data_IF_387885906370
#
_entry.id   IF_387885906370
#
_cell.length_a   1.000
_cell.length_b   1.000
_cell.length_c   1.000
_cell.angle_alpha   90.00
_cell.angle_beta   90.00
_cell.angle_gamma   90.00
#
_symmetry.space_group_name_H-M   'P 1'
#
loop_
_entity.id
_entity.type
_entity.pdbx_description
1 polymer ?
#
# COMPACT_ATOMS: atom_id res chain seq x y z
N UNK A 1 3.29 6.57 10.61
CA UNK A 1 3.50 6.68 12.21
C UNK A 1 5.30 6.09 12.96
N UNK A 2 5.55 6.78 13.40
CA UNK A 2 6.74 6.29 14.31
C UNK A 2 6.31 5.82 15.40
N UNK A 3 6.32 4.42 16.68
CA UNK A 3 5.72 4.31 18.09
C UNK A 3 7.40 4.68 19.05
N UNK A 4 6.67 4.32 20.40
CA UNK A 4 7.89 4.89 21.48
C UNK A 4 9.15 3.30 20.89
N UNK A 5 7.90 1.96 20.60
CA UNK A 5 9.05 0.88 20.50
C UNK A 5 9.49 0.99 19.29
N UNK A 6 9.58 1.72 18.45
CA UNK A 6 10.07 2.03 17.19
C UNK A 6 9.18 1.09 15.89
N UNK A 7 8.31 0.80 16.31
CA UNK A 7 7.08 0.33 15.23
C UNK A 7 7.11 1.37 14.29
N UNK A 8 6.80 0.76 12.98
CA UNK A 8 6.14 2.10 12.37
C UNK A 8 5.41 1.14 11.47
N UNK A 9 4.10 2.05 11.68
CA UNK A 9 2.73 2.03 11.27
C UNK A 9 2.52 2.74 9.52
N UNK A 10 2.08 2.43 8.61
CA UNK A 10 1.50 2.61 7.56
C UNK A 10 0.20 2.81 7.37
N UNK A 11 -0.67 4.17 7.18
CA UNK A 11 -1.96 4.32 6.93
C UNK A 11 -2.29 5.31 5.76
N UNK A 12 -3.02 5.17 4.80
CA UNK A 12 -3.05 6.28 3.72
C UNK A 12 -3.94 7.42 5.12
N UNK A 13 -3.66 8.51 4.45
CA UNK A 13 -4.12 9.76 4.55
C UNK A 13 -5.73 9.74 4.89
N UNK A 14 -6.18 9.15 3.38
CA UNK A 14 -7.93 9.12 3.23
C UNK A 14 -8.60 7.89 4.26
N UNK A 15 -7.46 7.48 4.96
CA UNK A 15 -7.79 5.91 5.76
C UNK A 15 -7.73 6.62 7.29
N UNK A 16 -6.24 7.78 7.64
CA UNK A 16 -6.69 8.37 9.03
C UNK A 16 -7.43 9.21 8.79
N UNK A 17 -8.25 8.75 10.21
CA UNK A 17 -9.56 9.54 10.78
C UNK A 17 -9.08 11.22 11.22
N UNK A 18 -7.89 11.24 12.21
CA UNK A 18 -7.23 12.48 12.21
C UNK A 18 -7.19 13.59 10.82
N UNK A 19 -5.99 12.79 10.02
CA UNK A 19 -6.23 13.68 8.85
C UNK A 19 -7.40 13.92 8.49
N UNK A 20 -8.09 12.82 8.32
CA UNK A 20 -9.74 13.08 7.33
C UNK A 20 -10.51 14.41 8.21
N UNK A 21 -10.39 14.67 9.36
CA UNK A 21 -10.94 15.22 10.05
C UNK A 21 -9.90 16.68 9.87
N UNK A 22 -8.75 16.83 9.68
CA UNK A 22 -8.48 18.40 9.63
C UNK A 22 -8.50 18.86 8.35
N UNK A 23 -9.08 17.56 7.04
CA UNK A 23 -9.49 18.30 5.81
C UNK A 23 -10.68 18.49 6.00
N UNK A 24 -11.72 17.82 6.88
CA UNK A 24 -13.44 18.17 6.76
C UNK A 24 -13.79 19.05 7.68
N UNK A 25 -13.02 18.68 9.02
CA UNK A 25 -13.85 19.89 9.94
C UNK A 25 -12.52 21.14 10.17
N UNK A 26 -12.89 22.79 9.47
CA UNK A 26 -12.05 23.75 9.67
C UNK A 26 -11.53 24.09 11.18
N UNK A 27 -12.92 23.59 11.91
CA UNK A 27 -12.83 24.17 13.41
C UNK A 27 -11.65 23.23 14.02
N UNK A 28 -11.21 22.15 13.90
CA UNK A 28 -10.10 21.93 13.99
C UNK A 28 -8.81 22.81 14.03
N UNK A 29 -8.50 23.73 13.21
CA UNK A 29 -7.59 24.75 13.06
C UNK A 29 -7.62 25.97 14.29
N UNK A 30 -6.66 26.53 14.04
CA UNK A 30 -6.88 28.03 15.16
C UNK A 30 -7.34 29.04 15.44
N UNK A 31 -8.47 29.63 15.70
CA UNK A 31 -9.36 30.67 15.28
C UNK A 31 -8.41 31.79 14.42
N UNK A 32 -7.26 31.80 14.76
CA UNK A 32 -6.70 33.20 13.48
C UNK A 32 -6.48 31.82 12.31
N UNK A 33 -6.53 30.95 11.69
CA UNK A 33 -6.39 30.30 10.55
C UNK A 33 -7.41 30.78 9.71
N UNK A 34 -8.58 31.23 10.39
CA UNK A 34 -10.17 32.11 9.57
C UNK A 34 -9.85 33.60 9.20
N UNK A 35 -8.97 34.11 10.28
CA UNK A 35 -9.08 35.52 9.60
C UNK A 35 -7.19 36.00 9.44
N UNK A 36 -6.77 35.30 8.74
CA UNK A 36 -4.85 34.90 8.53
C UNK A 36 -4.45 36.63 8.08
N UNK A 37 -3.73 37.58 8.91
CA UNK A 37 -3.45 38.38 7.85
C UNK A 37 -2.13 38.35 7.15
N UNK A 38 -1.56 36.82 7.12
CA UNK A 38 -0.42 36.48 6.33
C UNK A 38 -0.43 35.82 4.99
N UNK A 39 -1.78 35.71 4.88
CA UNK A 39 -2.78 35.04 3.12
C UNK A 39 -2.18 36.04 2.28
N UNK A 40 -2.50 35.45 1.03
CA UNK A 40 -2.02 36.02 -0.06
C UNK A 40 -0.85 36.29 0.12
N UNK A 41 -0.23 37.63 -1.40
CA UNK A 41 0.78 38.23 -1.79
C UNK A 41 0.61 39.58 -2.20
N UNK A 42 1.64 40.19 -2.05
CA UNK A 42 3.13 40.28 -1.23
C UNK A 42 3.10 39.93 -0.24
N UNK A 43 3.87 38.81 0.54
CA UNK A 43 4.40 38.77 1.76
C UNK A 43 5.06 39.38 2.50
N UNK A 44 5.56 39.67 3.79
CA UNK A 44 6.34 40.97 4.48
C UNK A 44 7.58 40.09 4.60
N UNK A 45 7.82 38.45 4.61
CA UNK A 45 8.51 38.07 4.86
C UNK A 45 10.00 37.76 3.43
N UNK A 46 11.08 37.66 3.40
CA UNK A 46 12.01 37.63 2.80
C UNK A 46 11.29 36.24 1.56
N UNK A 47 11.34 35.55 2.34
CA UNK A 47 10.69 34.26 1.54
C UNK A 47 9.65 33.80 2.30
N UNK A 48 9.01 33.27 1.28
CA UNK A 48 7.83 31.98 1.53
C UNK A 48 7.86 30.49 1.19
N UNK A 49 8.00 29.66 2.35
CA UNK A 49 8.41 28.15 1.71
C UNK A 49 6.97 27.39 2.23
N UNK A 50 6.68 26.72 1.05
CA UNK A 50 5.53 25.32 1.34
C UNK A 50 5.54 24.12 0.91
N UNK A 51 4.89 23.16 0.97
CA UNK A 51 4.86 22.34 -0.15
C UNK A 51 3.86 22.71 -1.38
N UNK A 52 4.57 21.67 -2.16
CA UNK A 52 3.84 21.68 -3.51
C UNK A 52 2.81 20.91 -3.77
N UNK A 53 1.75 21.25 -3.65
CA UNK A 53 0.65 20.77 -4.20
C UNK A 53 -0.02 21.18 -5.20
N UNK A 54 0.93 20.58 -6.72
CA UNK A 54 0.55 20.70 -8.17
C UNK A 54 -0.23 18.95 -8.51
N UNK A 55 -0.93 19.21 -9.59
CA UNK A 55 -1.23 18.18 -10.32
C UNK A 55 -0.43 17.05 -10.41
N UNK A 56 -0.42 15.98 -10.94
CA UNK A 56 0.13 14.80 -11.38
C UNK A 56 1.01 14.70 -12.43
N UNK A 57 2.62 15.03 -12.43
CA UNK A 57 2.80 15.31 -13.83
C UNK A 57 3.48 16.85 -14.61
N UNK A 58 3.20 17.89 -13.62
CA UNK A 58 3.27 19.50 -13.81
C UNK A 58 4.60 19.29 -13.38
N UNK A 59 5.49 18.57 -12.43
CA UNK A 59 6.68 18.62 -11.37
C UNK A 59 7.71 17.84 -12.06
N UNK A 60 8.81 18.29 -12.44
CA UNK A 60 10.16 17.37 -13.01
C UNK A 60 10.24 16.21 -12.32
N UNK A 61 10.69 14.99 -13.08
CA UNK A 61 10.49 14.23 -12.18
C UNK A 61 12.02 14.36 -11.27
N UNK A 62 12.79 14.81 -11.92
CA UNK A 62 14.35 14.90 -11.01
C UNK A 62 13.91 16.00 -9.61
N UNK A 63 12.58 15.74 -9.75
CA UNK A 63 11.95 16.75 -8.40
C UNK A 63 11.26 16.30 -7.82
N UNK A 64 10.36 15.47 -8.41
CA UNK A 64 9.41 14.29 -7.80
C UNK A 64 10.02 13.37 -7.13
N UNK A 65 9.60 13.40 -5.83
CA UNK A 65 10.25 12.56 -4.68
C UNK A 65 9.20 12.24 -3.26
N UNK A 66 9.55 11.22 -3.05
CA UNK A 66 8.42 9.91 -1.73
C UNK A 66 8.13 11.37 -0.67
N UNK A 67 9.60 11.94 -0.53
CA UNK A 67 10.09 13.09 0.64
C UNK A 67 9.31 14.24 0.43
N UNK A 68 8.59 13.95 -1.14
CA UNK A 68 7.81 15.68 -1.08
C UNK A 68 8.44 16.95 -1.81
N UNK A 69 8.22 17.50 -2.54
CA UNK A 69 8.84 18.69 -2.86
C UNK A 69 8.61 20.11 -2.32
N UNK A 70 9.01 20.94 -2.28
CA UNK A 70 9.06 22.38 -1.86
C UNK A 70 8.68 23.43 -2.66
N UNK A 71 8.11 24.18 -2.92
CA UNK A 71 7.67 25.56 -3.00
C UNK A 71 8.20 26.54 -3.07
N UNK A 72 8.72 27.45 -3.09
CA UNK A 72 10.02 28.45 -2.02
C UNK A 72 9.27 29.99 -3.41
N UNK A 73 9.06 31.14 -2.52
CA UNK A 73 8.48 32.32 -3.00
C UNK A 73 9.88 33.15 -2.85
N UNK A 74 10.53 34.12 -3.60
CA UNK A 74 11.34 35.28 -3.37
C UNK A 74 10.59 36.23 -3.54
N UNK A 75 10.19 37.24 -2.11
CA UNK A 75 9.25 37.81 -1.38
C UNK A 75 9.46 38.96 -2.38
N UNK A 76 10.94 39.50 -2.05
CA UNK A 76 12.07 40.43 -2.43
C UNK A 76 13.19 40.24 -2.88
N UNK A 77 13.92 41.48 -3.02
CA UNK A 77 15.63 41.16 -3.69
C UNK A 77 16.23 40.50 -2.52
N UNK A 78 16.17 40.99 -1.20
CA UNK A 78 17.14 39.92 -0.36
C UNK A 78 16.20 38.30 -0.16
N UNK A 79 15.02 38.29 -0.52
CA UNK A 79 15.09 36.86 -0.33
C UNK A 79 15.45 36.25 -2.03
N UNK A 80 15.54 36.84 -2.78
CA UNK A 80 15.48 36.55 -4.30
C UNK A 80 17.58 36.12 -3.91
N UNK A 81 18.15 37.22 -3.38
CA UNK A 81 19.93 37.00 -3.14
C UNK A 81 19.77 35.90 -1.77
N UNK A 82 18.97 35.83 -1.42
CA UNK A 82 19.27 34.29 -0.25
C UNK A 82 19.09 32.97 -1.14
N UNK A 83 17.97 33.17 -2.09
CA UNK A 83 18.06 31.94 -2.55
C UNK A 83 18.65 31.55 -3.88
N UNK A 84 19.47 32.51 -4.17
CA UNK A 84 20.31 32.23 -5.37
C UNK A 84 21.72 31.86 -4.66
N UNK A 85 22.35 32.44 -3.23
CA UNK A 85 23.64 31.80 -2.85
C UNK A 85 23.08 29.90 -2.32
N UNK A 86 21.98 29.83 -2.06
CA UNK A 86 21.45 28.50 -1.69
C UNK A 86 21.42 27.44 -2.93
N UNK A 87 21.23 28.13 -4.62
CA UNK A 87 21.04 27.36 -5.89
C UNK A 87 22.13 25.89 -6.29
N UNK A 88 23.43 26.71 -5.62
CA UNK A 88 24.31 25.23 -6.02
C UNK A 88 24.29 24.38 -4.90
N UNK A 89 23.71 24.20 -3.38
CA UNK A 89 23.16 23.15 -3.13
C UNK A 89 22.05 22.45 -2.56
N UNK A 90 21.29 22.84 -3.75
CA UNK A 90 19.88 22.28 -3.97
C UNK A 90 19.45 22.08 -5.32
N UNK A 91 18.63 21.12 -5.65
CA UNK A 91 18.44 20.43 -7.01
C UNK A 91 17.06 21.15 -6.97
N UNK A 92 16.52 22.22 -7.96
CA UNK A 92 15.65 23.15 -8.02
C UNK A 92 15.11 23.46 -9.23
N UNK A 93 14.30 23.95 -10.06
CA UNK A 93 14.03 24.40 -11.27
C UNK A 93 12.85 25.53 -10.70
N UNK A 94 12.62 26.21 -12.06
CA UNK A 94 11.70 26.99 -11.57
C UNK A 94 10.55 26.73 -12.23
N UNK A 95 8.89 27.22 -11.27
CA UNK A 95 8.17 27.22 -11.65
C UNK A 95 6.83 28.02 -11.90
N UNK A 96 5.72 28.09 -11.94
CA UNK A 96 5.17 29.30 -12.72
C UNK A 96 4.64 29.81 -11.29
N UNK A 97 4.11 30.96 -10.84
CA UNK A 97 3.51 31.10 -9.61
C UNK A 97 1.91 30.97 -9.39
N UNK A 98 1.02 30.49 -10.75
CA UNK A 98 -0.07 30.25 -11.40
C UNK A 98 0.15 28.65 -10.63
N UNK A 99 0.63 27.95 -11.11
CA UNK A 99 1.38 26.23 -11.06
C UNK A 99 1.12 25.98 -9.32
N UNK A 100 2.21 26.99 -9.11
CA UNK A 100 2.80 27.24 -7.60
C UNK A 100 2.06 27.06 -6.47
N UNK A 101 0.71 28.54 -6.74
CA UNK A 101 -0.53 28.73 -5.66
C UNK A 101 -1.31 27.99 -6.32
N UNK A 102 -2.15 27.27 -7.32
CA UNK A 102 -2.86 26.29 -7.82
C UNK A 102 -3.61 25.27 -6.95
N UNK A 103 -2.55 24.33 -6.48
CA UNK A 103 -2.77 23.45 -5.20
C UNK A 103 -3.00 23.90 -4.10
N UNK A 104 -2.69 25.17 -3.69
CA UNK A 104 -2.13 25.67 -2.22
C UNK A 104 -3.12 26.32 -1.92
N UNK A 105 -4.38 26.13 -2.22
CA UNK A 105 -5.58 27.33 -1.52
C UNK A 105 -5.47 28.39 -0.97
N UNK A 106 -4.38 27.35 0.88
CA UNK A 106 -4.55 28.26 1.98
C UNK A 106 -2.88 29.30 2.22
N UNK A 107 -2.68 28.84 1.08
CA UNK A 107 -1.13 30.17 0.78
C UNK A 107 -2.25 31.22 0.37
N UNK A 108 -3.13 31.57 -0.23
CA UNK A 108 -3.57 32.48 -0.98
C UNK A 108 -4.87 32.84 -0.21
N UNK A 109 -5.46 32.34 0.28
CA UNK A 109 -7.29 32.36 1.17
C UNK A 109 -7.28 31.48 2.79
N UNK A 110 -7.56 32.84 3.49
CA UNK A 110 -7.84 31.75 4.93
C UNK A 110 -9.00 31.08 4.67
N UNK A 111 -9.07 29.97 6.06
CA UNK A 111 -9.76 29.26 6.37
C UNK A 111 -11.03 29.83 5.91
N UNK A 112 -12.40 29.34 5.55
CA UNK A 112 -13.69 29.80 5.78
C UNK A 112 -14.44 28.84 6.84
N UNK A 113 -14.82 29.50 7.38
CA UNK A 113 -15.76 28.81 8.99
C UNK A 113 -16.66 27.70 7.99
N UNK A 114 -17.22 26.75 8.56
CA UNK A 114 -18.04 25.87 8.14
C UNK A 114 -19.29 25.95 9.23
N UNK A 115 -20.69 25.10 8.64
CA UNK A 115 -21.33 25.33 9.92
C UNK A 115 -21.48 24.54 10.95
N UNK A 116 -20.16 23.68 11.62
CA UNK A 116 -19.99 23.35 12.77
C UNK A 116 -19.35 24.32 13.88
N UNK A 117 -20.17 24.41 15.35
CA UNK A 117 -19.50 24.68 16.28
C UNK A 117 -18.20 24.39 16.67
N UNK A 118 -17.11 25.69 16.62
CA UNK A 118 -16.15 24.61 16.99
C UNK A 118 -15.57 24.70 18.66
N UNK A 119 -16.81 25.49 19.39
CA UNK A 119 -16.32 25.10 21.08
C UNK A 119 -16.97 23.59 21.24
N UNK A 120 -18.05 23.20 20.59
CA UNK A 120 -19.60 22.25 20.39
C UNK A 120 -18.00 20.46 20.06
N UNK A 121 -17.74 21.09 19.10
CA UNK A 121 -16.21 19.93 18.54
C UNK A 121 -14.78 19.76 19.65
N UNK A 122 -14.45 20.50 19.96
CA UNK A 122 -13.35 20.57 21.26
C UNK A 122 -14.16 19.82 22.32
N UNK A 123 -15.43 20.10 22.75
CA UNK A 123 -16.42 19.46 23.78
C UNK A 123 -16.17 17.60 23.45
N UNK A 124 -16.45 17.97 22.41
CA UNK A 124 -16.84 16.21 22.11
C UNK A 124 -15.51 15.91 21.98
N UNK A 125 -14.59 16.41 21.53
CA UNK A 125 -13.25 16.06 21.33
C UNK A 125 -12.68 15.22 22.80
N UNK A 126 -12.92 15.96 23.58
CA UNK A 126 -12.67 15.87 25.12
C UNK A 126 -13.04 14.31 25.87
N UNK A 127 -14.59 14.45 25.01
CA UNK A 127 -15.15 13.41 25.52
C UNK A 127 -14.38 11.91 25.29
N UNK A 128 -14.49 11.89 23.55
CA UNK A 128 -13.64 10.62 22.89
C UNK A 128 -13.00 11.29 21.62
N UNK A 129 -12.29 11.00 20.90
CA UNK A 129 -11.67 10.76 19.57
C UNK A 129 -13.16 9.98 18.32
N UNK A 130 -13.84 9.07 19.21
CA UNK A 130 -14.56 7.85 18.47
C UNK A 130 -16.27 8.91 18.07
N UNK A 131 -16.18 9.73 19.45
CA UNK A 131 -17.08 10.65 19.66
C UNK A 131 -17.48 11.77 18.43
N UNK A 132 -16.44 11.99 18.17
CA UNK A 132 -15.48 12.98 16.99
C UNK A 132 -16.10 12.49 15.47
N UNK A 133 -15.84 11.73 15.21
CA UNK A 133 -15.64 10.62 14.06
C UNK A 133 -17.32 10.38 14.24
N UNK A 134 -17.98 10.21 14.90
CA UNK A 134 -19.26 9.50 14.95
C UNK A 134 -20.48 11.01 14.43
N UNK A 135 -19.64 11.94 15.58
CA UNK A 135 -20.81 12.92 15.25
C UNK A 135 -20.37 13.88 13.89
N UNK A 136 -19.06 14.16 13.49
CA UNK A 136 -18.85 15.46 12.46
C UNK A 136 -18.58 14.39 11.39
N UNK A 137 -18.25 12.99 11.29
CA UNK A 137 -17.66 12.36 9.82
C UNK A 137 -18.53 11.05 10.14
N UNK A 138 -19.89 10.91 10.20
CA UNK A 138 -20.63 9.60 10.28
C UNK A 138 -20.10 8.81 9.03
N UNK A 139 -19.86 9.21 8.28
CA UNK A 139 -19.73 8.11 6.70
C UNK A 139 -18.35 7.80 6.83
N UNK A 140 -17.41 8.40 8.10
CA UNK A 140 -16.08 7.66 7.81
C UNK A 140 -15.56 6.71 8.48
N UNK A 141 -15.49 5.69 7.20
CA UNK A 141 -15.01 4.28 7.32
C UNK A 141 -16.27 3.20 6.99
N UNK A 142 -17.50 4.17 6.37
CA UNK A 142 -18.73 3.46 6.49
C UNK A 142 -18.81 4.39 4.66
N UNK A 143 -18.13 3.23 3.65
CA UNK A 143 -18.32 3.26 2.40
C UNK A 143 -19.63 2.70 1.85
N UNK A 144 -21.00 3.23 2.33
CA UNK A 144 -22.15 2.51 1.17
C UNK A 144 -21.54 3.44 -0.17
N UNK A 145 -21.00 2.45 -1.16
CA UNK A 145 -20.52 2.64 -2.19
C UNK A 145 -22.04 3.00 -3.12
N UNK A 146 -22.03 4.81 -3.58
CA UNK A 146 -23.03 4.74 -4.83
C UNK A 146 -23.83 3.66 -5.49
N UNK A 147 -24.31 3.83 -6.09
CA UNK A 147 -25.03 2.60 -7.60
C UNK A 147 -23.92 3.06 -8.49
N UNK A 148 -24.14 4.77 -8.85
CA UNK A 148 -22.47 4.46 -9.69
C UNK A 148 -20.98 3.66 -9.66
N UNK A 149 -20.45 3.68 -8.09
CA UNK A 149 -19.14 2.98 -7.77
C UNK A 149 -19.84 1.63 -7.57
N UNK A 150 -20.65 1.11 -7.32
CA UNK A 150 -21.11 -0.44 -7.35
C UNK A 150 -21.19 -0.78 -9.27
N UNK A 151 -22.07 0.21 -10.35
CA UNK A 151 -21.33 0.20 -11.25
C UNK A 151 -20.44 0.06 -12.16
N UNK A 152 -19.28 0.92 -11.55
CA UNK A 152 -18.15 1.30 -12.13
C UNK A 152 -17.01 -0.34 -11.50
N UNK A 153 -17.77 -0.97 -10.54
CA UNK A 153 -16.98 -1.78 -9.89
C UNK A 153 -16.95 -2.80 -10.67
N UNK A 154 -18.69 -3.64 -11.00
CA UNK A 154 -18.72 -4.23 -12.04
C UNK A 154 -18.24 -4.35 -13.34
N UNK A 155 -17.96 -2.78 -13.75
CA UNK A 155 -17.24 -2.37 -15.15
C UNK A 155 -15.94 -2.97 -15.10
N UNK A 156 -15.22 -2.99 -13.88
CA UNK A 156 -13.97 -2.80 -13.93
C UNK A 156 -13.91 -4.46 -13.48
N UNK A 157 -14.31 -5.05 -12.81
CA UNK A 157 -14.53 -6.80 -12.95
C UNK A 157 -14.67 -7.04 -14.45
N UNK A 158 -15.60 -6.90 -15.32
CA UNK A 158 -15.70 -7.19 -16.31
C UNK A 158 -14.56 -7.29 -17.18
N UNK A 159 -14.25 -5.47 -17.10
CA UNK A 159 -12.65 -5.45 -18.23
C UNK A 159 -11.31 -6.26 -17.93
N UNK A 160 -11.27 -6.71 -16.41
CA UNK A 160 -9.92 -7.56 -15.78
C UNK A 160 -10.58 -8.86 -16.24
N UNK A 161 -11.55 -9.56 -16.48
CA UNK A 161 -12.11 -10.85 -16.61
C UNK A 161 -11.47 -10.78 -18.17
N UNK A 162 -12.10 -9.82 -18.85
CA UNK A 162 -11.67 -9.80 -20.48
C UNK A 162 -10.36 -9.72 -21.14
N UNK A 163 -9.80 -9.00 -20.04
CA UNK A 163 -8.07 -8.61 -20.33
C UNK A 163 -7.46 -9.97 -19.71
N UNK A 164 -7.98 -10.74 -18.59
CA UNK A 164 -7.56 -12.53 -18.54
C UNK A 164 -7.77 -13.30 -19.69
N UNK A 165 -8.75 -13.33 -19.80
CA UNK A 165 -9.23 -14.18 -20.91
C UNK A 165 -9.37 -14.04 -22.29
N UNK A 166 -9.48 -12.81 -22.99
CA UNK A 166 -9.52 -12.59 -24.67
C UNK A 166 -10.66 -13.37 -24.70
N UNK A 167 -10.57 -14.04 -26.05
CA UNK A 167 -11.45 -14.69 -26.71
C UNK A 167 -11.21 -16.27 -25.84
N UNK A 168 -10.78 -16.74 -24.54
CA UNK A 168 -11.11 -17.89 -24.41
C UNK A 168 -12.43 -18.28 -23.50
N UNK A 169 -13.47 -18.85 -23.68
CA UNK A 169 -14.72 -18.88 -23.40
C UNK A 169 -14.54 -19.99 -21.86
N UNK A 170 -13.57 -20.59 -21.58
CA UNK A 170 -12.98 -21.62 -20.71
C UNK A 170 -12.18 -20.57 -19.40
N UNK A 171 -11.63 -19.93 -20.01
CA UNK A 171 -11.32 -18.71 -18.83
C UNK A 171 -12.38 -17.83 -18.29
N UNK A 172 -13.62 -17.33 -18.79
CA UNK A 172 -14.44 -16.32 -18.62
C UNK A 172 -15.27 -17.59 -17.71
N UNK A 173 -15.52 -18.70 -18.02
CA UNK A 173 -16.60 -20.06 -17.34
C UNK A 173 -15.98 -19.81 -15.86
N UNK A 174 -14.67 -19.71 -15.76
CA UNK A 174 -13.78 -20.29 -14.31
C UNK A 174 -13.65 -18.58 -13.57
N UNK A 175 -13.65 -17.72 -14.24
CA UNK A 175 -13.99 -16.67 -13.62
C UNK A 175 -15.20 -16.30 -13.14
N UNK A 176 -16.36 -16.51 -13.53
CA UNK A 176 -17.70 -16.63 -13.03
C UNK A 176 -17.92 -17.45 -12.10
N UNK A 177 -17.06 -18.84 -12.21
CA UNK A 177 -17.62 -19.75 -11.25
C UNK A 177 -17.02 -19.69 -9.90
N UNK A 178 -15.61 -18.78 -10.20
CA UNK A 178 -15.29 -18.84 -8.90
C UNK A 178 -15.65 -17.33 -8.15
N UNK A 179 -16.09 -16.37 -9.00
CA UNK A 179 -16.46 -15.01 -8.37
C UNK A 179 -18.43 -15.39 -7.82
N UNK A 180 -19.14 -16.28 -8.42
CA UNK A 180 -20.48 -16.67 -7.92
C UNK A 180 -20.70 -17.81 -7.45
N UNK A 181 -20.27 -18.94 -7.44
CA UNK A 181 -20.60 -20.28 -7.14
C UNK A 181 -19.36 -21.03 -6.01
N UNK A 182 -18.46 -19.89 -6.17
CA UNK A 182 -17.65 -20.70 -4.95
C UNK A 182 -17.90 -20.56 -3.34
N UNK A 183 -17.83 -21.48 -2.75
CA UNK A 183 -18.44 -21.18 -1.45
C UNK A 183 -17.00 -21.06 -0.68
N UNK A 184 -16.04 -21.27 -1.26
CA UNK A 184 -14.52 -21.12 -0.33
C UNK A 184 -14.02 -19.69 -0.61
N UNK A 185 -14.67 -19.32 -1.74
CA UNK A 185 -14.59 -17.62 -1.49
C UNK A 185 -15.21 -16.67 -1.66
N UNK A 186 -14.74 -16.26 -0.84
CA UNK A 186 -15.46 -14.52 0.06
C UNK A 186 -15.50 -13.51 -0.75
N UNK A 187 -16.41 -13.61 -1.68
CA UNK A 187 -16.13 -12.35 -2.51
C UNK A 187 -17.86 -11.19 -2.80
N UNK A 188 -17.65 -10.06 -3.29
CA UNK A 188 -18.14 -9.34 -3.40
C UNK A 188 -18.43 -8.16 -4.77
N UNK A 189 -18.48 -8.45 -5.77
CA UNK A 189 -18.28 -7.61 -7.04
C UNK A 189 -18.52 -6.21 -6.92
N UNK A 190 -19.97 -5.61 -6.11
CA UNK A 190 -20.19 -4.75 -6.09
C UNK A 190 -19.59 -3.99 -5.26
N UNK A 191 -18.69 -4.58 -4.04
CA UNK A 191 -17.74 -3.83 -3.09
C UNK A 191 -16.35 -3.78 -3.83
N UNK A 192 -15.98 -4.34 -4.79
CA UNK A 192 -14.88 -4.73 -5.69
C UNK A 192 -14.06 -5.37 -4.94
N UNK A 193 -14.54 -6.66 -4.15
CA UNK A 193 -13.78 -7.93 -3.32
C UNK A 193 -14.37 -9.17 -4.47
N UNK A 194 -13.60 -9.39 -5.79
CA UNK A 194 -13.17 -10.06 -6.36
C UNK A 194 -12.14 -11.17 -6.79
N UNK A 195 -11.89 -12.37 -7.54
CA UNK A 195 -10.50 -12.70 -7.89
C UNK A 195 -10.83 -12.33 -9.88
N UNK A 196 -9.14 -12.53 -10.17
CA UNK A 196 -9.25 -12.50 -11.72
C UNK A 196 -8.26 -13.19 -11.83
N UNK A 197 -8.45 -14.22 -12.45
CA UNK A 197 -7.37 -15.76 -13.23
C UNK A 197 -7.52 -15.35 -14.46
N UNK A 198 -5.84 -15.60 -14.70
CA UNK A 198 -5.66 -16.00 -16.71
C UNK A 198 -5.97 -17.30 -16.73
N UNK A 199 -5.73 -17.61 -17.91
CA UNK A 199 -5.47 -18.78 -18.55
C UNK A 199 -4.34 -19.21 -18.05
N UNK A 200 -4.11 -20.68 -18.17
CA UNK A 200 -3.50 -21.35 -17.01
C UNK A 200 -3.08 -21.12 -15.87
N UNK A 201 -3.75 -20.75 -14.81
CA UNK A 201 -4.19 -20.65 -13.32
C UNK A 201 -4.69 -22.04 -12.92
N UNK A 202 -4.38 -22.71 -12.03
CA UNK A 202 -5.45 -23.76 -11.03
C UNK A 202 -5.59 -23.05 -9.96
N UNK A 203 -6.74 -23.09 -9.09
CA UNK A 203 -7.23 -23.41 -7.88
C UNK A 203 -7.48 -24.82 -7.16
N UNK A 204 -6.66 -25.19 -6.50
CA UNK A 204 -7.34 -26.46 -5.73
C UNK A 204 -7.61 -25.92 -4.49
N UNK A 205 -8.66 -25.92 -3.64
CA UNK A 205 -9.19 -25.43 -2.83
C UNK A 205 -10.03 -26.56 -2.19
N UNK A 206 -9.65 -26.69 -0.73
CA UNK A 206 -10.50 -28.12 0.20
C UNK A 206 -11.54 -27.45 0.37
N UNK A 207 -12.55 -28.58 0.63
CA UNK A 207 -14.26 -27.79 0.56
C UNK A 207 -14.41 -26.72 2.28
N UNK A 208 -13.31 -26.92 3.16
CA UNK A 208 -12.81 -26.40 4.21
C UNK A 208 -12.02 -25.45 4.78
N UNK A 209 -11.54 -24.91 3.25
CA UNK A 209 -10.61 -23.86 3.07
C UNK A 209 -11.19 -22.33 2.78
N UNK A 210 -10.53 -21.43 2.84
CA UNK A 210 -11.38 -20.28 3.25
C UNK A 210 -10.21 -19.04 2.00
N UNK A 211 -10.43 -18.60 1.46
CA UNK A 211 -10.07 -17.61 0.59
C UNK A 211 -11.03 -15.97 0.33
N UNK A 212 -10.24 -15.26 1.69
CA UNK A 212 -11.28 -13.72 2.06
C UNK A 212 -10.77 -12.93 1.01
N UNK A 213 -11.95 -12.26 -0.04
CA UNK A 213 -11.24 -11.28 -0.02
C UNK A 213 -11.68 -9.82 -0.27
N UNK A 214 -11.05 -8.87 0.62
CA UNK A 214 -11.42 -7.71 0.85
C UNK A 214 -10.96 -6.93 -0.09
N UNK A 215 -10.22 -6.84 -1.01
CA UNK A 215 -10.00 -5.77 -2.13
C UNK A 215 -9.62 -7.20 -3.62
N UNK A 216 -9.28 -6.25 -4.70
CA UNK A 216 -9.46 -7.44 -6.36
C UNK A 216 -7.99 -8.22 -5.64
N UNK A 217 -8.14 -9.85 -6.35
CA UNK A 217 -6.52 -10.73 -6.64
C UNK A 217 -6.70 -11.13 -7.76
N UNK A 218 -5.27 -10.70 -8.46
CA UNK A 218 -5.19 -10.75 -10.00
C UNK A 218 -4.05 -12.04 -9.85
N UNK A 219 -4.49 -13.07 -10.32
CA UNK A 219 -3.40 -14.29 -10.61
C UNK A 219 -3.00 -14.43 -12.09
N UNK A 220 -1.66 -14.46 -12.04
CA UNK A 220 -1.33 -14.81 -13.58
C UNK A 220 -1.11 -13.70 -14.76
N UNK A 221 -1.21 -12.25 -13.91
CA UNK A 221 -0.84 -11.24 -14.31
C UNK A 221 0.35 -11.02 -15.89
N UNK A 222 -0.12 -10.47 -16.82
CA UNK A 222 0.66 -10.14 -17.70
C UNK A 222 1.78 -11.77 -18.81
N UNK A 223 0.78 -12.45 -18.70
CA UNK A 223 1.26 -13.35 -19.30
C UNK A 223 2.14 -13.15 -20.30
N UNK A 224 3.02 -13.69 -20.64
CA UNK A 224 3.89 -13.99 -22.31
C UNK A 224 2.71 -14.38 -22.99
N UNK A 225 2.56 -14.20 -24.62
CA UNK A 225 1.67 -14.77 -25.55
C UNK A 225 2.60 -16.30 -25.96
N UNK A 226 2.28 -16.78 -25.94
CA UNK A 226 2.44 -18.54 -25.98
C UNK A 226 3.27 -19.35 -25.18
N UNK A 227 3.43 -18.63 -23.91
CA UNK A 227 3.81 -19.18 -22.55
C UNK A 227 2.42 -19.83 -22.00
N UNK A 228 3.22 -21.48 -21.47
CA UNK A 228 1.92 -22.02 -20.93
C UNK A 228 2.25 -21.90 -19.77
N UNK A 229 3.36 -21.35 -18.87
CA UNK A 229 4.05 -21.07 -17.50
C UNK A 229 2.17 -21.41 -16.45
N UNK A 230 2.42 -22.56 -15.63
CA UNK A 230 1.03 -22.26 -14.75
C UNK A 230 1.17 -21.57 -13.37
N UNK A 231 0.37 -20.88 -13.22
CA UNK A 231 0.14 -20.60 -11.64
C UNK A 231 -0.89 -21.28 -11.32
N UNK A 232 -0.61 -21.43 -9.74
CA UNK A 232 -1.11 -22.63 -8.84
C UNK A 232 -1.64 -21.93 -7.60
N UNK A 233 -2.58 -21.75 -7.10
CA UNK A 233 -2.93 -21.85 -5.49
C UNK A 233 -3.61 -22.86 -5.10
N UNK A 234 -3.16 -23.50 -4.03
CA UNK A 234 -3.49 -24.25 -2.99
C UNK A 234 -3.82 -23.84 -1.51
N UNK A 235 -5.24 -24.23 -1.33
CA UNK A 235 -5.60 -24.06 -0.21
C UNK A 235 -6.15 -25.23 0.62
N UNK A 236 -5.30 -25.69 1.58
CA UNK A 236 -5.92 -27.36 2.17
C UNK A 236 -6.60 -27.08 3.22
N UNK A 237 -7.53 -27.67 4.08
CA UNK A 237 -8.31 -27.84 5.04
C UNK A 237 -7.96 -26.99 5.89
N UNK A 238 -9.29 -26.19 6.58
CA UNK A 238 -9.03 -25.01 7.28
C UNK A 238 -7.88 -24.11 6.56
N UNK A 239 -7.42 -24.13 5.98
CA UNK A 239 -6.44 -23.42 5.71
C UNK A 239 -6.98 -21.78 5.00
N UNK A 240 -6.82 -20.93 5.51
CA UNK A 240 -6.94 -19.30 5.59
C UNK A 240 -5.99 -18.12 4.62
N UNK A 241 -6.49 -17.97 2.99
CA UNK A 241 -5.76 -16.83 2.41
C UNK A 241 -6.34 -15.91 2.94
N UNK A 242 -5.75 -14.04 3.21
CA UNK A 242 -6.84 -13.10 3.11
C UNK A 242 -6.20 -11.73 2.34
N UNK A 243 -6.82 -10.82 1.80
CA UNK A 243 -6.09 -10.45 0.83
C UNK A 243 -7.18 -8.81 1.52
N UNK A 244 -6.34 -8.14 2.23
CA UNK A 244 -6.87 -7.34 3.51
C UNK A 244 -7.59 -5.82 2.45
N UNK A 245 -6.60 -4.89 1.54
CA UNK A 245 -6.68 -3.94 1.16
C UNK A 245 -6.47 -3.78 0.02
N UNK A 246 -6.76 -2.73 -1.10
CA UNK A 246 -6.01 -2.27 -2.24
C UNK A 246 -6.19 -3.41 -3.54
N UNK A 247 -5.68 -3.66 -3.59
CA UNK A 247 -5.37 -4.56 -4.65
C UNK A 247 -3.87 -5.48 -4.33
N UNK A 248 -4.12 -7.31 -5.08
CA UNK A 248 -2.83 -7.98 -5.02
C UNK A 248 -3.06 -8.26 -6.38
N UNK A 249 -1.62 -8.33 -7.18
CA UNK A 249 -1.72 -8.80 -8.56
C UNK A 249 -0.11 -9.76 -8.53
N UNK A 250 -0.02 -10.99 -8.88
CA UNK A 250 0.45 -12.05 -8.65
C UNK A 250 0.94 -12.43 -10.36
N UNK A 251 2.20 -12.36 -10.98
CA UNK A 251 2.26 -12.29 -12.47
C UNK A 251 2.54 -14.05 -12.35
N UNK A 252 2.46 -14.45 -13.90
CA UNK A 252 2.52 -15.66 -14.05
C UNK A 252 3.73 -16.92 -13.51
N UNK A 253 3.83 -17.49 -13.45
CA UNK A 253 4.06 -18.88 -12.83
C UNK A 253 4.53 -19.24 -11.39
N UNK A 254 3.29 -18.60 -10.88
CA UNK A 254 3.40 -18.56 -9.11
C UNK A 254 2.87 -19.82 -8.87
N UNK A 255 3.19 -20.34 -7.35
CA UNK A 255 2.79 -21.40 -6.63
C UNK A 255 2.62 -20.69 -5.26
N UNK A 256 1.50 -21.10 -5.02
CA UNK A 256 1.10 -20.32 -3.39
C UNK A 256 0.03 -21.65 -2.98
N UNK A 257 0.80 -22.13 -1.71
CA UNK A 257 0.26 -22.97 -0.86
C UNK A 257 -0.16 -22.79 0.58
N UNK A 258 -1.16 -22.83 0.72
CA UNK A 258 -1.48 -22.41 2.03
C UNK A 258 -2.11 -23.93 2.74
N UNK A 259 -1.03 -24.49 3.63
CA UNK A 259 -1.20 -25.81 4.21
C UNK A 259 -1.99 -26.13 5.25
N UNK A 260 -2.59 -27.40 5.74
CA UNK A 260 -3.50 -27.38 6.74
C UNK A 260 -3.66 -26.60 7.99
N UNK A 261 -4.68 -25.96 7.85
CA UNK A 261 -5.06 -24.84 9.59
C UNK A 261 -3.78 -23.09 9.10
N UNK A 262 -2.78 -23.43 8.07
CA UNK A 262 -2.46 -22.02 8.00
C UNK A 262 -3.02 -20.95 7.75
N UNK A 263 -2.20 -19.97 8.04
CA UNK A 263 -3.10 -18.39 7.61
C UNK A 263 -2.09 -17.47 6.76
N UNK A 264 -2.21 -17.03 5.65
CA UNK A 264 -1.48 -16.44 4.61
C UNK A 264 -2.21 -15.09 4.85
N UNK A 265 -2.05 -13.83 4.85
CA UNK A 265 -2.35 -12.58 4.87
C UNK A 265 -1.46 -11.77 4.39
N UNK A 266 -1.90 -11.07 3.24
CA UNK A 266 -1.65 -9.76 2.31
C UNK A 266 -2.58 -8.85 2.48
N UNK A 267 -1.71 -7.84 3.07
CA UNK A 267 -2.16 -6.37 3.35
C UNK A 267 -2.52 -5.45 2.13
N UNK A 268 -1.97 -5.70 0.95
CA UNK A 268 -2.28 -5.40 -0.68
C UNK A 268 -1.50 -4.59 -1.16
N UNK A 269 -2.37 -3.75 -2.16
CA UNK A 269 -1.42 -2.72 -2.74
C UNK A 269 -0.25 -3.03 -2.66
N UNK A 270 -0.47 -4.33 -3.64
CA UNK A 270 0.88 -5.26 -3.67
C UNK A 270 1.27 -5.92 -4.81
N UNK A 271 2.32 -5.80 -5.31
CA UNK A 271 2.55 -7.32 -6.63
C UNK A 271 4.12 -7.60 -6.71
N UNK A 272 4.06 -8.89 -7.20
CA UNK A 272 4.67 -10.08 -7.42
C UNK A 272 5.09 -10.48 -8.62
N UNK A 273 6.09 -10.09 -8.86
CA UNK A 273 6.65 -10.06 -10.64
C UNK A 273 6.87 -11.66 -10.87
N UNK A 274 6.58 -12.72 -11.63
CA UNK A 274 7.29 -13.83 -12.78
C UNK A 274 7.42 -14.72 -11.57
N UNK A 275 6.91 -16.19 -10.99
CA UNK A 275 7.54 -17.19 -10.47
C UNK A 275 7.36 -17.42 -9.23
N UNK A 276 6.86 -16.24 -8.20
CA UNK A 276 6.42 -16.51 -7.21
C UNK A 276 6.39 -17.65 -6.67
N UNK A 277 7.43 -18.17 -5.46
CA UNK A 277 7.02 -19.55 -4.61
C UNK A 277 6.91 -18.97 -3.43
N UNK A 278 5.22 -19.32 -3.00
CA UNK A 278 5.00 -18.65 -1.12
C UNK A 278 4.57 -20.27 -0.50
N UNK A 279 5.03 -20.26 0.40
CA UNK A 279 4.62 -21.71 1.20
C UNK A 279 4.33 -21.57 2.38
N UNK A 280 3.06 -21.38 2.37
CA UNK A 280 2.57 -21.05 4.10
C UNK A 280 1.97 -22.57 5.22
N UNK A 281 2.47 -23.03 5.96
CA UNK A 281 2.68 -23.81 6.39
C UNK A 281 1.75 -23.62 8.08
N UNK A 282 2.53 -22.71 8.61
CA UNK A 282 1.70 -21.86 9.62
C UNK A 282 1.12 -20.61 10.08
N UNK A 283 2.03 -19.49 9.55
CA UNK A 283 1.41 -17.89 9.36
C UNK A 283 2.27 -16.95 8.67
N UNK A 284 2.19 -16.43 7.55
CA UNK A 284 2.60 -15.50 6.44
C UNK A 284 2.15 -14.50 6.74
N UNK A 285 2.22 -13.18 7.34
CA UNK A 285 1.89 -11.73 6.93
C UNK A 285 2.71 -10.60 6.30
N UNK A 286 2.12 -10.10 5.40
CA UNK A 286 2.95 -9.40 4.00
C UNK A 286 2.20 -8.15 3.97
N UNK A 287 2.35 -6.58 4.60
CA UNK A 287 2.28 -5.62 4.60
C UNK A 287 1.92 -4.78 3.18
N UNK A 288 1.32 -3.90 3.33
CA UNK A 288 0.67 -3.24 2.17
C UNK A 288 2.30 -2.37 1.36
N UNK A 289 1.84 -2.08 0.24
CA UNK A 289 2.81 -1.29 -0.77
C UNK A 289 3.95 -2.55 -0.87
N UNK A 290 3.88 -3.81 -0.42
CA UNK A 290 5.06 -4.58 -0.42
C UNK A 290 4.98 -5.12 -2.28
N UNK A 291 6.79 -4.87 -2.69
CA UNK A 291 6.78 -4.99 -4.26
C UNK A 291 7.79 -6.63 -4.02
N UNK A 292 7.20 -7.71 -5.13
CA UNK A 292 8.29 -8.39 -5.04
C UNK A 292 8.94 -8.49 -6.82
N UNK A 293 10.21 -8.69 -6.71
CA UNK A 293 10.51 -8.66 -7.96
C UNK A 293 10.25 -10.66 -8.35
N UNK A 294 11.24 -11.14 -9.29
CA UNK A 294 11.35 -12.14 -10.13
C UNK A 294 11.49 -13.42 -8.81
N UNK A 295 11.30 -14.65 -9.15
CA UNK A 295 11.33 -15.54 -8.40
C UNK A 295 11.78 -15.71 -6.89
N UNK A 296 10.48 -14.60 -6.40
CA UNK A 296 10.68 -14.48 -5.08
C UNK A 296 10.47 -15.86 -4.04
N UNK A 297 10.92 -16.18 -3.17
CA UNK A 297 10.85 -17.23 -2.23
C UNK A 297 10.16 -16.73 -1.34
N UNK A 298 8.97 -17.46 -0.35
CA UNK A 298 8.74 -17.24 0.94
C UNK A 298 8.44 -18.15 1.37
N UNK A 299 8.70 -19.18 2.57
CA UNK A 299 8.71 -20.10 3.29
C UNK A 299 8.49 -19.83 4.98
N UNK A 300 7.18 -19.88 5.64
CA UNK A 300 8.08 -20.29 7.18
C UNK A 300 7.89 -21.41 7.66
N UNK A 301 8.67 -22.53 6.36
CA UNK A 301 8.65 -24.04 7.00
C UNK A 301 9.95 -24.83 6.40
N UNK A 302 10.43 -25.83 6.74
CA UNK A 302 11.37 -26.48 6.75
C UNK A 302 11.40 -27.93 5.48
N UNK A 303 10.06 -27.67 5.31
CA UNK A 303 8.98 -28.95 4.29
C UNK A 303 8.49 -30.09 5.03
N UNK A 304 8.63 -31.34 4.83
CA UNK A 304 7.60 -31.81 5.55
C UNK A 304 8.61 -32.78 6.68
N UNK A 305 10.00 -32.71 6.15
CA UNK A 305 11.34 -33.42 7.54
C UNK A 305 11.49 -32.88 8.62
N UNK A 306 11.26 -33.64 9.29
CA UNK A 306 11.76 -33.35 10.86
C UNK A 306 13.20 -33.83 11.06
N UNK A 307 13.11 -32.50 11.61
CA UNK A 307 15.40 -32.51 12.88
C UNK A 307 14.95 -33.10 13.89
N UNK A 308 15.75 -34.24 14.57
CA UNK A 308 15.85 -34.67 15.44
C UNK A 308 17.12 -33.68 16.47
N UNK A 309 15.98 -32.45 16.80
CA UNK A 309 17.41 -31.80 17.62
C UNK A 309 16.21 -31.10 18.39
N UNK A 310 16.88 -30.61 19.81
CA UNK A 310 15.73 -30.24 20.79
C UNK A 310 15.62 -28.58 20.61
N UNK A 311 14.29 -28.20 20.07
CA UNK A 311 13.71 -27.29 20.15
C UNK A 311 13.44 -27.16 18.71
N UNK A 312 13.96 -27.91 17.85
CA UNK A 312 13.84 -28.14 16.32
C UNK A 312 11.61 -27.15 16.29
N UNK A 313 11.45 -26.49 15.48
CA UNK A 313 10.06 -25.94 14.58
C UNK A 313 10.20 -26.42 13.20
N UNK A 314 9.68 -27.19 13.07
CA UNK A 314 8.92 -27.15 11.84
C UNK A 314 8.46 -26.23 10.61
N UNK A 315 7.92 -25.31 11.44
CA UNK A 315 7.30 -24.02 10.84
C UNK A 315 7.36 -22.57 12.03
N UNK A 316 8.16 -21.87 11.40
CA UNK A 316 8.21 -20.61 12.10
C UNK A 316 7.37 -19.27 11.57
N UNK A 317 6.49 -18.35 12.10
CA UNK A 317 5.62 -17.47 11.05
C UNK A 317 6.95 -16.45 10.64
N UNK A 318 6.09 -16.17 9.41
CA UNK A 318 6.88 -14.92 8.48
C UNK A 318 6.44 -13.11 8.81
N UNK A 319 6.87 -12.25 9.21
CA UNK A 319 6.43 -11.70 9.23
C UNK A 319 7.02 -10.08 8.47
N UNK A 320 6.46 -9.65 7.38
CA UNK A 320 6.62 -8.62 5.73
C UNK A 320 6.15 -7.55 6.55
N UNK A 321 6.69 -6.33 7.03
CA UNK A 321 5.67 -4.98 7.29
C UNK A 321 5.53 -4.32 5.87
N UNK A 322 5.38 -2.95 5.72
CA UNK A 322 4.64 -2.64 4.90
C UNK A 322 5.79 -2.06 4.18
N UNK A 323 5.51 -1.66 2.86
CA UNK A 323 6.46 -0.90 1.83
C UNK A 323 8.21 -1.36 1.99
N UNK A 324 7.91 -2.95 1.85
CA UNK A 324 9.20 -3.62 1.63
C UNK A 324 9.74 -4.23 0.19
N UNK A 325 10.55 -3.87 -0.25
CA UNK A 325 10.93 -4.53 -1.31
C UNK A 325 11.81 -5.67 -1.75
N UNK A 326 11.39 -6.78 -1.93
CA UNK A 326 11.86 -8.49 -2.24
C UNK A 326 11.92 -7.76 -3.55
N UNK A 327 13.82 -7.81 -3.76
CA UNK A 327 14.04 -7.94 -4.82
C UNK A 327 14.22 -9.47 -5.86
N UNK A 328 15.04 -9.51 -6.80
CA UNK A 328 14.92 -10.88 -7.98
C UNK A 328 15.24 -11.87 -6.87
N UNK A 329 15.27 -13.31 -6.96
CA UNK A 329 15.86 -14.15 -6.22
C UNK A 329 16.16 -14.45 -5.10
N UNK A 330 15.09 -13.70 -4.15
CA UNK A 330 15.38 -13.84 -2.77
C UNK A 330 14.65 -14.53 -2.40
N UNK A 331 15.38 -15.18 -1.11
CA UNK A 331 14.39 -16.05 -0.10
C UNK A 331 14.24 -15.45 1.08
N UNK A 332 13.18 -15.89 1.56
CA UNK A 332 12.88 -15.35 3.04
C UNK A 332 12.65 -16.44 3.58
N UNK A 333 13.53 -17.16 4.45
CA UNK A 333 12.91 -18.32 5.37
C UNK A 333 12.66 -18.15 6.78
N UNK A 334 12.19 -19.39 6.82
CA UNK A 334 11.14 -19.32 8.47
C UNK A 334 11.49 -18.17 9.58
N UNK A 335 10.84 -17.92 10.47
CA UNK A 335 11.37 -17.11 11.64
C UNK A 335 11.74 -15.56 10.98
N UNK A 336 11.57 -15.21 9.86
CA UNK A 336 11.78 -13.77 9.52
C UNK A 336 10.97 -12.76 9.73
N UNK A 337 11.80 -11.66 10.48
CA UNK A 337 10.63 -10.37 10.40
C UNK A 337 11.36 -9.13 9.47
N UNK A 338 10.75 -8.75 8.77
CA UNK A 338 11.05 -7.90 7.84
C UNK A 338 10.27 -6.13 8.03
N UNK A 339 10.96 -5.66 8.68
CA UNK A 339 10.38 -4.05 9.24
C UNK A 339 10.37 -3.11 8.29
N UNK A 340 9.33 -2.16 8.33
CA UNK A 340 9.00 -1.21 7.02
C UNK A 340 10.06 -0.86 6.27
N UNK A 341 9.95 -0.36 4.83
CA UNK A 341 10.80 0.45 4.07
C UNK A 341 11.92 -0.43 3.75
N UNK A 342 11.91 -1.55 4.12
CA UNK A 342 13.45 -2.77 3.82
C UNK A 342 13.46 -2.71 2.63
N UNK A 343 14.75 -3.22 2.24
CA UNK A 343 15.08 -3.75 0.75
C UNK A 343 15.78 -4.72 0.87
N UNK A 344 15.45 -5.76 0.41
CA UNK A 344 16.06 -7.09 0.13
C UNK A 344 16.16 -7.78 -1.06
N UNK A 345 18.11 -7.26 -1.47
CA UNK A 345 19.33 -7.58 -2.16
C UNK A 345 18.88 -8.92 -3.15
N UNK A 346 19.16 -8.42 -4.44
CA UNK A 346 18.90 -9.97 -5.34
C UNK A 346 19.65 -11.47 -4.38
N UNK A 347 19.26 -12.04 -4.99
CA UNK A 347 19.90 -13.51 -4.62
C UNK A 347 20.18 -13.55 -3.04
N UNK A 348 19.51 -13.03 -2.14
CA UNK A 348 19.23 -12.76 -0.45
C UNK A 348 18.85 -13.90 0.21
N UNK A 349 19.42 -14.40 0.79
CA UNK A 349 19.05 -15.56 1.75
C UNK A 349 18.75 -14.91 3.50
N UNK A 350 17.43 -14.40 3.15
CA UNK A 350 16.97 -13.92 5.07
C UNK A 350 16.99 -14.39 6.01
N UNK A 351 16.68 -14.80 7.18
CA UNK A 351 16.49 -15.45 8.48
C UNK A 351 17.18 -14.11 9.28
N UNK A 352 15.55 -14.50 10.20
CA UNK A 352 15.82 -13.29 11.11
C UNK A 352 15.08 -12.02 11.42
N UNK A 353 15.89 -10.75 11.73
CA UNK A 353 15.15 -9.88 12.02
C UNK A 353 15.83 -8.68 11.37
N UNK A 354 15.18 -7.68 10.37
CA UNK A 354 16.22 -6.70 9.05
C UNK A 354 15.42 -5.90 9.87
N UNK A 355 16.08 -4.74 10.03
CA UNK A 355 15.77 -3.36 10.50
C UNK A 355 14.89 -2.66 9.81
N UNK A 356 14.10 -1.80 10.08
CA UNK A 356 13.55 -0.69 8.81
C UNK A 356 14.29 0.35 7.88
N UNK A 357 13.70 0.37 7.27
CA UNK A 357 14.56 1.25 6.00
C UNK A 357 16.17 1.23 5.69
N UNK A 358 16.05 -0.33 5.83
CA UNK A 358 17.65 -0.65 5.70
C UNK A 358 17.63 -1.57 4.35
N UNK A 359 18.83 -2.10 3.73
CA UNK A 359 18.57 -2.62 2.65
C UNK A 359 20.02 -3.74 3.48
N UNK A 360 19.25 -5.22 2.79
CA UNK A 360 20.50 -6.33 3.20
C UNK A 360 20.37 -6.72 2.35
N UNK A 361 21.82 -8.14 2.05
CA UNK A 361 22.30 -8.74 1.24
C UNK A 361 23.04 -9.74 1.35
N UNK A 362 23.76 -10.71 0.99
CA UNK A 362 24.23 -11.43 1.16
C UNK A 362 23.21 -13.30 1.51
N UNK A 363 23.81 -14.31 1.57
CA UNK A 363 23.46 -15.43 2.39
C UNK A 363 24.72 -16.08 3.51
N UNK A 364 24.21 -15.90 4.59
CA UNK A 364 22.96 -15.37 5.26
C UNK A 364 22.95 -13.85 5.08
N UNK A 365 21.84 -13.27 4.80
CA UNK A 365 21.43 -11.54 4.26
C UNK A 365 22.39 -10.49 5.76
N UNK A 366 22.87 -10.05 5.75
CA UNK A 366 23.18 -8.88 6.54
C UNK A 366 23.34 -7.19 5.94
N UNK A 367 22.88 -6.41 6.70
CA UNK A 367 22.33 -5.09 6.88
C UNK A 367 23.89 -4.43 5.91
N UNK A 368 23.59 -3.78 4.64
CA UNK A 368 24.49 -3.31 4.10
C UNK A 368 24.88 -1.68 4.05
N UNK A 369 23.37 -1.10 4.37
CA UNK A 369 22.71 0.22 4.52
C UNK A 369 21.72 0.72 5.19
N UNK A 370 21.82 1.45 5.38
CA UNK A 370 20.56 2.20 6.39
C UNK A 370 19.87 3.84 6.12
N UNK A 371 18.29 3.76 6.78
CA UNK A 371 17.85 5.21 6.01
C UNK A 371 18.11 5.23 4.74
N UNK A 372 17.54 3.93 4.33
CA UNK A 372 17.40 3.76 2.82
C UNK A 372 15.65 3.88 2.37
N UNK A 373 15.51 5.04 1.43
CA UNK A 373 13.90 5.05 0.47
C UNK A 373 13.95 4.67 -0.47
N UNK A 374 12.73 3.92 -0.98
CA UNK A 374 12.94 3.37 -2.48
C UNK A 374 11.01 4.00 -2.88
N UNK A 375 10.98 4.12 -4.23
CA UNK A 375 10.01 4.26 -4.84
C UNK A 375 9.42 2.77 -5.94
N UNK A 376 8.27 2.79 -5.55
CA UNK A 376 7.70 1.71 -6.87
C UNK A 376 7.46 2.23 -8.36
#
# INVERSE_FOLDING_TARGET
MEFANKDVDYILGKENPWLSMQYKIPEVCRPSCFDCPFKGFPRTSDLTIGDLWSSPGSIPKELDSDIGTSVVFANNEKGADMLNKCKKKIIWSDFSFEEATKGNYHLMYSLKHSEHNREDFFKTLNISFQACIDKYMPDFGQTQKSLKEKIKNVACFIKGVTGAAGWNIGTWIKNMRYNLFCRQIETDILERKFIIINKYCTLDLHPKAKLVLNAPFIMGYKRIEGSKLESRLLIEENGRMEIKYGSYTVYYGADIQVFKGAHLEIGGDASVNVGLNLICANHISIGRWTGGGRNVTIRDNNGEHHISIRGYKTSIPIVIKEHVWLTENCTIMPGTTIEAGAIISARSVVQGHVPSFSIVSGDPAKVIETKVYWKS
#
